data_IF_699474093680
#
_entry.id   IF_699474093680
#
_cell.length_a   1.000
_cell.length_b   1.000
_cell.length_c   1.000
_cell.angle_alpha   90.00
_cell.angle_beta   90.00
_cell.angle_gamma   90.00
#
_symmetry.space_group_name_H-M   'P 1'
#
loop_
_entity.id
_entity.type
_entity.pdbx_description
1 polymer ?
#
# COMPACT_ATOMS: atom_id res chain seq x y z
N UNK A 1 -11.26 -13.02 7.44
CA UNK A 1 -12.19 -13.84 8.44
C UNK A 1 -11.84 -13.30 10.10
N UNK A 2 -13.01 -12.46 10.69
CA UNK A 2 -12.42 -12.10 11.85
C UNK A 2 -12.33 -13.81 13.40
N UNK A 3 -11.80 -13.52 14.45
CA UNK A 3 -11.37 -14.18 15.45
C UNK A 3 -12.91 -13.81 16.76
N UNK A 4 -13.32 -14.98 16.82
CA UNK A 4 -14.37 -14.73 17.80
C UNK A 4 -13.49 -15.06 19.14
N UNK A 5 -13.69 -13.93 20.42
CA UNK A 5 -13.58 -14.39 21.61
C UNK A 5 -14.17 -13.87 22.63
N UNK A 6 -14.69 -14.57 23.60
CA UNK A 6 -15.29 -13.93 24.58
C UNK A 6 -14.80 -12.45 25.69
N UNK A 7 -15.76 -11.79 26.00
CA UNK A 7 -15.33 -10.56 26.95
C UNK A 7 -14.95 -11.29 28.22
N UNK A 8 -15.66 -12.52 28.74
CA UNK A 8 -15.22 -13.03 30.23
C UNK A 8 -15.24 -14.47 29.99
N UNK A 9 -14.57 -14.91 30.82
CA UNK A 9 -13.80 -16.31 31.08
C UNK A 9 -15.47 -17.28 31.54
N UNK A 10 -16.30 -16.39 32.14
CA UNK A 10 -17.47 -17.49 32.48
C UNK A 10 -18.33 -17.28 31.60
N UNK A 11 -18.57 -16.63 30.61
CA UNK A 11 -19.54 -16.40 29.76
C UNK A 11 -18.95 -17.83 28.68
N UNK A 12 -17.57 -17.66 28.71
CA UNK A 12 -17.21 -19.02 27.44
C UNK A 12 -17.65 -20.15 27.80
N UNK A 13 -17.09 -20.79 29.23
CA UNK A 13 -17.70 -21.78 30.11
C UNK A 13 -18.97 -21.93 30.30
N UNK A 14 -19.64 -21.10 30.10
CA UNK A 14 -21.28 -21.47 30.34
C UNK A 14 -22.27 -21.15 28.72
N UNK A 15 -20.88 -20.93 27.61
CA UNK A 15 -21.10 -20.81 25.98
C UNK A 15 -21.16 -22.36 25.80
N UNK A 16 -20.06 -22.89 26.07
CA UNK A 16 -19.81 -24.22 26.14
C UNK A 16 -20.36 -25.41 26.76
N UNK A 17 -20.96 -25.26 28.03
CA UNK A 17 -22.03 -25.97 28.91
C UNK A 17 -23.39 -25.86 28.15
N UNK A 18 -23.77 -25.15 27.48
CA UNK A 18 -25.10 -24.81 26.80
C UNK A 18 -24.75 -25.81 25.57
N UNK A 19 -23.49 -25.60 24.59
CA UNK A 19 -23.95 -26.52 23.71
C UNK A 19 -23.88 -28.00 24.05
N UNK A 20 -23.06 -28.62 25.17
CA UNK A 20 -22.37 -29.78 25.92
C UNK A 20 -24.12 -30.20 26.36
N UNK A 21 -24.89 -30.55 24.98
CA UNK A 21 -26.22 -31.58 24.94
C UNK A 21 -25.38 -33.10 25.81
N UNK A 22 -26.51 -33.71 26.74
CA UNK A 22 -26.16 -34.78 27.59
C UNK A 22 -25.89 -36.04 26.17
N UNK A 23 -26.32 -35.98 25.12
CA UNK A 23 -26.13 -37.21 23.82
C UNK A 23 -24.84 -37.11 23.19
N UNK A 24 -24.21 -35.52 23.33
CA UNK A 24 -23.06 -35.71 21.79
C UNK A 24 -22.26 -35.48 23.06
N UNK A 25 -20.85 -36.15 22.22
CA UNK A 25 -19.74 -36.19 22.41
C UNK A 25 -18.78 -34.85 22.11
N UNK A 26 -17.64 -34.37 22.53
CA UNK A 26 -17.09 -33.63 22.35
C UNK A 26 -16.04 -33.38 20.94
N UNK A 27 -16.18 -35.01 20.76
CA UNK A 27 -15.89 -35.19 19.56
C UNK A 27 -16.48 -34.80 18.11
N UNK A 28 -17.69 -35.54 18.88
CA UNK A 28 -19.12 -35.00 17.21
C UNK A 28 -19.43 -33.73 17.12
N UNK A 29 -18.98 -32.78 18.65
CA UNK A 29 -18.95 -31.10 18.20
C UNK A 29 -18.02 -30.41 17.28
N UNK A 30 -16.52 -30.81 17.48
CA UNK A 30 -15.40 -30.79 16.69
C UNK A 30 -15.52 -31.08 15.39
N UNK A 31 -16.36 -32.26 15.15
CA UNK A 31 -16.22 -32.67 13.49
C UNK A 31 -17.39 -31.80 12.59
N UNK A 32 -18.51 -31.42 13.75
CA UNK A 32 -19.45 -30.40 13.30
C UNK A 32 -19.24 -29.19 12.70
N UNK A 33 -18.07 -28.30 13.67
CA UNK A 33 -17.00 -27.05 13.30
C UNK A 33 -16.22 -27.33 12.70
N UNK A 34 -15.90 -28.68 12.08
CA UNK A 34 -14.54 -28.67 11.05
C UNK A 34 -13.17 -28.63 11.87
N UNK A 35 -13.00 -28.97 13.15
CA UNK A 35 -12.12 -29.15 13.73
C UNK A 35 -11.69 -30.28 14.52
N UNK A 36 -10.57 -30.27 14.86
CA UNK A 36 -9.77 -31.59 15.54
C UNK A 36 -10.48 -31.57 16.87
N UNK A 37 -10.38 -32.17 17.68
CA UNK A 37 -10.59 -31.95 18.93
C UNK A 37 -10.02 -31.35 20.04
N UNK A 38 -8.60 -31.21 19.89
CA UNK A 38 -7.46 -30.87 20.46
C UNK A 38 -8.14 -29.17 20.52
N UNK A 39 -8.42 -28.46 19.13
CA UNK A 39 -8.83 -27.57 18.88
C UNK A 39 -9.78 -26.85 19.41
N UNK A 40 -10.57 -27.86 18.97
CA UNK A 40 -12.20 -27.47 20.02
C UNK A 40 -11.95 -27.16 21.45
N UNK A 41 -10.93 -27.79 22.51
CA UNK A 41 -10.26 -28.02 23.43
C UNK A 41 -9.37 -26.54 23.80
N UNK A 42 -8.85 -25.87 22.78
CA UNK A 42 -8.45 -24.87 22.85
C UNK A 42 -9.16 -23.86 23.09
N UNK A 43 -10.10 -24.11 22.28
CA UNK A 43 -11.24 -22.91 22.03
C UNK A 43 -12.03 -22.56 23.23
N UNK A 44 -12.47 -23.72 23.88
CA UNK A 44 -13.22 -24.00 25.33
C UNK A 44 -12.43 -23.61 26.17
N UNK A 45 -11.20 -24.04 26.36
CA UNK A 45 -9.74 -23.20 27.19
C UNK A 45 -9.51 -21.99 27.04
N UNK A 46 -9.89 -21.47 26.01
CA UNK A 46 -9.34 -19.81 25.68
C UNK A 46 -8.02 -19.95 25.41
N UNK A 47 -7.24 -20.69 25.53
CA UNK A 47 -6.01 -20.70 24.47
C UNK A 47 -5.99 -20.15 23.22
N UNK A 48 -6.87 -20.26 22.64
CA UNK A 48 -7.25 -19.85 21.21
C UNK A 48 -8.33 -19.51 20.92
N UNK A 49 -8.91 -17.82 20.18
CA UNK A 49 -9.85 -17.41 19.54
C UNK A 49 -10.43 -18.62 18.55
N UNK A 50 -11.74 -18.30 18.36
CA UNK A 50 -13.06 -18.89 17.57
C UNK A 50 -12.66 -18.48 16.03
N UNK A 51 -12.51 -19.21 14.86
CA UNK A 51 -13.08 -18.30 14.00
C UNK A 51 -14.23 -18.19 13.51
N UNK A 52 -14.50 -17.11 12.96
CA UNK A 52 -16.03 -16.49 12.58
C UNK A 52 -16.82 -17.16 12.20
N UNK A 53 -16.55 -17.98 10.98
CA UNK A 53 -17.27 -19.20 10.66
C UNK A 53 -17.31 -20.48 11.70
N UNK A 54 -16.59 -20.93 12.17
CA UNK A 54 -16.86 -21.91 12.92
C UNK A 54 -17.58 -21.57 14.39
N UNK A 55 -17.60 -20.00 14.43
CA UNK A 55 -18.50 -19.99 15.80
C UNK A 55 -19.81 -19.53 15.28
N UNK A 56 -19.94 -19.32 14.24
CA UNK A 56 -21.46 -19.69 13.07
C UNK A 56 -21.67 -21.13 13.61
N UNK A 57 -21.27 -21.64 12.93
CA UNK A 57 -21.21 -23.44 13.58
C UNK A 57 -21.81 -23.68 14.70
N UNK A 58 -21.30 -23.40 16.02
CA UNK A 58 -21.01 -23.00 17.15
C UNK A 58 -22.60 -22.87 18.17
N UNK A 59 -23.04 -21.49 17.57
CA UNK A 59 -23.78 -20.82 18.05
C UNK A 59 -25.16 -21.40 17.20
N UNK A 60 -25.37 -22.11 16.21
CA UNK A 60 -26.44 -22.85 15.83
C UNK A 60 -27.08 -23.62 16.89
N UNK A 61 -25.68 -24.47 18.06
CA UNK A 61 -26.27 -25.97 18.20
C UNK A 61 -26.65 -25.23 19.39
N UNK A 62 -26.85 -24.05 19.53
CA UNK A 62 -27.38 -23.26 21.02
C UNK A 62 -28.85 -22.60 20.68
N UNK A 63 -29.92 -22.89 21.54
CA UNK A 63 -31.28 -22.33 21.21
C UNK A 63 -31.26 -21.64 21.33
N UNK A 64 -32.25 -20.96 20.07
CA UNK A 64 -32.67 -19.34 19.86
C UNK A 64 -32.83 -18.46 20.54
N UNK A 65 -33.74 -18.43 21.38
CA UNK A 65 -33.51 -17.36 22.75
C UNK A 65 -32.37 -17.36 23.84
N UNK A 66 -31.27 -18.32 23.56
CA UNK A 66 -30.00 -18.26 24.12
C UNK A 66 -28.86 -17.22 23.19
N UNK A 67 -29.44 -17.08 22.23
CA UNK A 67 -28.07 -16.98 20.99
C UNK A 67 -27.71 -15.77 21.40
N UNK A 68 -28.79 -14.66 21.50
CA UNK A 68 -28.53 -12.93 21.56
C UNK A 68 -27.76 -12.78 23.07
N UNK A 69 -28.16 -13.28 24.24
CA UNK A 69 -27.21 -13.47 25.21
C UNK A 69 -25.94 -14.17 24.62
N UNK A 70 -25.24 -14.63 24.33
CA UNK A 70 -24.01 -14.89 23.83
C UNK A 70 -22.89 -14.14 22.72
N UNK A 71 -23.78 -13.35 21.57
CA UNK A 71 -23.81 -12.39 20.63
C UNK A 71 -23.41 -11.14 21.45
N UNK A 72 -23.81 -10.88 22.84
CA UNK A 72 -23.48 -9.55 23.34
C UNK A 72 -22.18 -9.77 24.08
N UNK A 73 -21.79 -11.12 24.55
CA UNK A 73 -20.50 -11.56 25.12
C UNK A 73 -19.24 -12.00 24.90
N UNK A 74 -19.23 -11.10 22.72
CA UNK A 74 -17.91 -11.65 22.01
C UNK A 74 -17.40 -10.20 22.00
N UNK A 75 -16.16 -10.55 21.38
CA UNK A 75 -15.70 -9.74 20.69
C UNK A 75 -15.16 -9.90 19.57
N UNK A 76 -14.43 -9.29 18.63
CA UNK A 76 -13.59 -9.63 17.06
C UNK A 76 -12.12 -8.93 16.84
N UNK A 77 -11.67 -9.64 16.44
CA UNK A 77 -10.02 -8.99 16.28
C UNK A 77 -9.86 -10.06 14.68
N UNK A 78 -9.19 -9.06 13.93
CA UNK A 78 -8.39 -9.73 12.74
C UNK A 78 -8.14 -10.80 12.87
N UNK A 79 -7.91 -11.59 11.27
CA UNK A 79 -7.52 -12.93 11.54
C UNK A 79 -6.20 -13.28 11.49
N UNK A 80 -5.22 -11.52 10.96
CA UNK A 80 -4.05 -11.84 11.17
C UNK A 80 -3.40 -10.51 12.67
N UNK A 81 -4.51 -10.81 13.52
CA UNK A 81 -3.90 -10.05 14.85
C UNK A 81 -2.59 -10.58 15.57
N UNK A 82 -2.99 -12.14 15.60
CA UNK A 82 -1.82 -12.63 16.03
C UNK A 82 -0.64 -12.82 15.56
N UNK A 83 -0.41 -12.65 13.99
CA UNK A 83 0.64 -12.26 13.38
C UNK A 83 1.24 -11.14 13.58
N UNK A 84 0.71 -10.13 13.83
CA UNK A 84 1.06 -8.72 13.60
C UNK A 84 1.77 -8.91 14.93
N UNK A 85 1.08 -9.26 16.24
CA UNK A 85 1.83 -9.25 17.04
C UNK A 85 2.95 -9.64 17.34
N UNK A 86 2.87 -11.00 16.95
CA UNK A 86 3.82 -12.16 16.98
C UNK A 86 5.29 -11.32 16.33
N UNK A 87 5.12 -11.03 15.01
CA UNK A 87 6.03 -10.15 14.09
C UNK A 87 6.64 -8.89 15.02
N UNK A 88 5.89 -7.91 15.06
CA UNK A 88 6.52 -6.79 16.44
C UNK A 88 7.12 -7.22 17.79
N UNK A 89 6.87 -8.81 17.93
CA UNK A 89 7.67 -8.73 19.47
C UNK A 89 8.80 -9.68 18.97
N UNK A 90 8.63 -10.72 17.57
CA UNK A 90 9.78 -10.48 17.23
C UNK A 90 10.78 -9.67 16.30
N UNK A 91 10.41 -8.66 15.77
CA UNK A 91 11.32 -7.37 15.49
C UNK A 91 12.01 -7.27 16.96
N UNK A 92 10.79 -6.65 17.87
CA UNK A 92 11.62 -6.05 19.18
C UNK A 92 12.72 -6.91 19.52
N UNK A 93 12.70 -8.08 19.50
CA UNK A 93 13.48 -9.07 20.16
C UNK A 93 14.63 -8.90 19.35
N UNK A 94 15.00 -8.93 17.97
CA UNK A 94 16.20 -9.34 17.31
C UNK A 94 16.24 -8.05 16.04
N UNK A 95 15.72 -7.07 17.02
CA UNK A 95 15.43 -5.43 16.07
C UNK A 95 17.35 -4.98 15.50
N UNK A 96 18.54 -5.59 16.29
CA UNK A 96 19.95 -5.42 15.37
C UNK A 96 19.73 -6.41 14.32
N UNK A 97 19.56 -7.53 14.42
CA UNK A 97 19.34 -8.93 12.97
C UNK A 97 18.77 -8.04 12.17
N UNK A 98 17.25 -7.18 12.15
CA UNK A 98 16.15 -7.04 11.12
C UNK A 98 16.68 -5.99 10.60
N UNK A 99 17.48 -4.77 11.66
CA UNK A 99 17.72 -3.30 10.90
C UNK A 99 19.43 -3.56 10.12
N UNK A 100 19.88 -4.74 10.55
CA UNK A 100 20.78 -4.94 9.69
C UNK A 100 20.77 -4.97 8.49
N UNK A 101 19.97 -6.47 7.88
CA UNK A 101 19.23 -7.15 6.87
C UNK A 101 18.71 -5.62 6.40
N UNK A 102 17.83 -4.84 6.49
CA UNK A 102 17.10 -3.74 6.00
C UNK A 102 18.02 -2.58 5.49
N UNK A 103 19.45 -2.65 6.00
CA UNK A 103 20.21 -1.66 6.15
C UNK A 103 21.58 -2.34 4.94
N UNK A 104 21.47 -3.89 4.34
CA UNK A 104 21.56 -4.49 3.93
C UNK A 104 21.45 -4.44 2.30
N UNK A 105 19.51 -4.55 2.49
CA UNK A 105 18.71 -4.71 1.35
C UNK A 105 18.99 -3.18 0.96
N UNK A 106 18.46 -2.28 1.50
CA UNK A 106 18.77 -0.97 1.17
C UNK A 106 19.90 -0.40 0.73
N UNK A 107 20.95 -0.66 1.11
CA UNK A 107 22.30 -0.53 0.26
C UNK A 107 22.51 -1.39 -1.31
N UNK A 108 21.99 -2.66 -1.24
CA UNK A 108 21.70 -3.78 -2.48
C UNK A 108 20.63 -2.51 -3.08
N UNK A 109 19.93 -2.20 -2.57
CA UNK A 109 18.95 -1.24 -3.83
C UNK A 109 19.37 0.05 -4.21
N UNK A 110 20.28 0.73 -3.42
CA UNK A 110 20.49 2.03 -3.89
C UNK A 110 21.81 1.76 -4.72
N UNK A 111 22.45 0.73 -5.15
CA UNK A 111 23.11 0.15 -5.97
C UNK A 111 22.76 -0.35 -7.07
N UNK A 112 21.38 -0.52 -7.06
CA UNK A 112 20.19 -0.73 -8.13
C UNK A 112 19.54 0.23 -8.26
N UNK A 113 19.56 1.60 -7.86
CA UNK A 113 18.77 2.16 -8.05
C UNK A 113 19.02 2.87 -9.97
N UNK A 114 18.44 2.87 -10.55
CA UNK A 114 18.93 3.01 -11.95
C UNK A 114 19.40 4.62 -12.07
N UNK A 115 18.49 5.40 -11.68
CA UNK A 115 18.41 6.99 -12.01
C UNK A 115 18.62 7.85 -10.33
N UNK A 116 20.15 8.42 -10.01
CA UNK A 116 20.22 9.25 -9.03
C UNK A 116 20.72 10.92 -9.63
N UNK A 117 19.78 11.43 -9.26
CA UNK A 117 20.00 12.89 -9.73
C UNK A 117 19.59 13.73 -8.46
N UNK A 118 19.87 14.76 -8.50
CA UNK A 118 19.61 16.06 -7.41
C UNK A 118 18.69 16.70 -7.86
N UNK A 119 17.28 16.51 -6.57
CA UNK A 119 16.22 17.08 -7.19
C UNK A 119 16.03 18.58 -6.59
N UNK A 120 17.59 19.17 -6.43
CA UNK A 120 17.60 20.38 -6.25
C UNK A 120 18.78 21.09 -7.06
N UNK A 121 18.94 20.38 -8.23
CA UNK A 121 19.59 21.30 -9.45
C UNK A 121 19.10 22.81 -10.06
N UNK A 122 19.78 23.34 -10.05
CA UNK A 122 19.37 24.39 -10.50
C UNK A 122 18.85 24.97 -11.55
N UNK A 123 17.87 26.38 -11.53
CA UNK A 123 17.60 26.27 -12.38
C UNK A 123 18.26 26.72 -14.00
N UNK A 124 17.09 26.26 -15.14
CA UNK A 124 18.34 26.27 -16.34
C UNK A 124 17.03 26.59 -17.12
N UNK A 125 17.58 27.10 -18.47
CA UNK A 125 16.58 26.75 -20.06
C UNK A 125 16.29 25.41 -19.98
N UNK A 126 16.72 24.20 -19.95
CA UNK A 126 16.50 23.17 -20.20
C UNK A 126 15.16 22.47 -18.73
N UNK A 127 15.80 23.04 -17.73
CA UNK A 127 14.75 22.29 -16.64
C UNK A 127 13.64 23.38 -16.63
N UNK A 128 13.48 24.28 -16.80
CA UNK A 128 12.07 25.20 -16.98
C UNK A 128 11.42 25.08 -18.19
N UNK A 129 12.18 24.73 -19.59
CA UNK A 129 11.18 24.30 -20.67
C UNK A 129 10.57 22.63 -20.49
N UNK A 130 11.36 21.47 -19.85
CA UNK A 130 10.80 20.49 -19.34
C UNK A 130 9.69 20.81 -18.22
N UNK A 131 9.66 21.95 -17.45
CA UNK A 131 8.90 22.01 -16.07
C UNK A 131 7.73 22.77 -17.21
N UNK A 132 7.87 23.63 -17.61
CA UNK A 132 6.33 23.89 -18.87
C UNK A 132 6.03 23.00 -19.67
N UNK A 133 6.67 22.13 -20.13
CA UNK A 133 6.01 20.97 -20.70
C UNK A 133 4.69 19.97 -19.85
N UNK A 134 5.66 19.97 -18.73
CA UNK A 134 4.85 18.99 -17.29
C UNK A 134 3.66 19.82 -17.20
N UNK A 135 3.55 21.78 -17.21
CA UNK A 135 2.06 22.41 -16.83
C UNK A 135 1.48 22.26 -18.24
N UNK A 136 1.66 22.29 -19.27
CA UNK A 136 0.75 22.06 -20.27
C UNK A 136 0.02 21.10 -20.52
N UNK A 137 1.34 20.28 -20.66
CA UNK A 137 0.66 18.48 -21.22
C UNK A 137 1.00 17.23 -20.49
N UNK A 138 1.89 17.91 -19.65
CA UNK A 138 1.92 16.50 -18.68
C UNK A 138 1.28 16.35 -17.08
N UNK A 139 1.71 15.22 -16.78
CA UNK A 139 0.99 14.45 -15.77
C UNK A 139 1.93 13.81 -14.73
N UNK A 140 2.03 13.74 -13.13
CA UNK A 140 2.72 13.01 -12.57
C UNK A 140 1.97 12.52 -11.32
N UNK A 141 1.95 11.27 -11.38
CA UNK A 141 1.00 10.54 -9.85
C UNK A 141 1.99 9.51 -9.70
N UNK A 142 1.50 8.98 -7.89
CA UNK A 142 1.79 7.77 -7.38
C UNK A 142 1.24 6.59 -7.59
N UNK A 143 1.09 5.74 -8.42
CA UNK A 143 0.64 4.47 -7.90
C UNK A 143 1.35 3.73 -6.79
N UNK A 144 0.23 2.50 -6.77
CA UNK A 144 0.93 1.65 -5.36
C UNK A 144 2.29 0.88 -5.72
N UNK A 145 3.03 0.70 -6.66
CA UNK A 145 4.44 0.41 -6.92
C UNK A 145 5.33 1.06 -7.79
N UNK A 146 4.61 2.50 -7.97
CA UNK A 146 5.81 2.93 -9.19
C UNK A 146 5.17 4.71 -8.80
N UNK A 147 5.93 5.62 -9.83
CA UNK A 147 5.67 6.98 -9.50
C UNK A 147 5.80 7.30 -11.65
N UNK A 148 5.10 7.78 -12.06
CA UNK A 148 5.01 7.93 -13.22
C UNK A 148 4.92 9.69 -13.21
N UNK A 149 5.66 10.12 -14.32
CA UNK A 149 5.99 11.42 -14.73
C UNK A 149 5.48 10.95 -16.81
N UNK A 150 4.60 11.69 -17.20
CA UNK A 150 3.87 11.89 -18.19
C UNK A 150 3.74 13.01 -19.10
N UNK A 151 4.17 13.17 -20.44
CA UNK A 151 4.04 14.25 -21.02
C UNK A 151 3.12 13.77 -22.47
N UNK A 152 2.18 14.19 -22.86
CA UNK A 152 1.17 13.76 -24.02
C UNK A 152 0.89 14.68 -25.00
N UNK A 153 1.38 13.89 -26.44
CA UNK A 153 1.12 15.23 -27.55
C UNK A 153 0.27 14.58 -28.67
N UNK A 154 0.57 15.95 -29.92
CA UNK A 154 -0.03 15.00 -31.07
C UNK A 154 1.30 14.09 -31.44
N UNK A 155 0.75 13.14 -32.01
CA UNK A 155 1.92 12.74 -32.84
C UNK A 155 2.92 12.67 -34.21
N UNK A 156 1.52 13.64 -35.17
CA UNK A 156 2.38 14.27 -36.38
C UNK A 156 3.00 15.60 -35.65
N UNK A 157 2.29 16.22 -34.79
CA UNK A 157 2.74 17.83 -35.05
C UNK A 157 3.78 17.61 -33.62
N UNK A 158 3.80 17.20 -32.66
CA UNK A 158 4.57 17.18 -31.51
C UNK A 158 6.04 16.04 -31.62
N UNK A 159 6.14 15.19 -32.51
CA UNK A 159 7.12 14.21 -32.55
C UNK A 159 8.63 14.74 -32.61
N UNK A 160 8.94 15.88 -33.42
CA UNK A 160 10.18 15.89 -33.08
C UNK A 160 10.34 16.68 -32.02
N UNK A 161 9.65 17.39 -31.80
CA UNK A 161 9.72 18.04 -30.24
C UNK A 161 10.42 17.13 -28.92
N UNK A 162 9.39 15.78 -29.07
CA UNK A 162 9.54 14.65 -27.84
C UNK A 162 10.71 13.92 -28.55
N UNK A 163 11.17 13.49 -29.61
CA UNK A 163 12.27 12.94 -29.58
C UNK A 163 13.90 13.98 -29.90
N UNK A 164 13.67 15.11 -30.10
CA UNK A 164 15.24 15.92 -30.61
C UNK A 164 14.84 16.91 -29.60
N UNK A 165 13.98 17.43 -28.21
CA UNK A 165 14.20 18.45 -27.37
C UNK A 165 13.98 17.97 -26.18
N UNK A 166 12.76 17.16 -25.56
CA UNK A 166 12.61 16.55 -24.65
C UNK A 166 12.98 15.38 -24.04
N UNK A 167 13.80 14.16 -24.91
CA UNK A 167 14.07 13.41 -24.48
C UNK A 167 15.70 13.44 -24.44
N UNK A 168 16.49 14.39 -25.04
CA UNK A 168 18.22 14.57 -24.65
C UNK A 168 17.75 15.72 -23.35
N UNK A 169 16.74 16.64 -23.02
CA UNK A 169 16.88 16.74 -21.49
C UNK A 169 16.83 16.13 -20.47
N UNK A 170 16.08 15.09 -20.53
CA UNK A 170 15.59 14.14 -19.61
C UNK A 170 17.06 13.25 -19.21
N UNK A 171 17.68 13.09 -20.64
CA UNK A 171 18.80 12.43 -20.15
C UNK A 171 19.69 13.07 -19.58
N UNK A 172 19.95 14.11 -20.20
CA UNK A 172 20.96 15.57 -19.35
C UNK A 172 20.76 15.68 -18.32
N UNK A 173 19.19 15.67 -17.72
CA UNK A 173 18.96 16.47 -16.55
C UNK A 173 19.00 15.69 -14.99
N UNK A 174 18.46 14.51 -15.69
CA UNK A 174 18.04 13.35 -14.77
C UNK A 174 18.90 12.15 -15.22
N UNK A 175 19.59 12.08 -16.09
CA UNK A 175 20.55 10.17 -16.12
C UNK A 175 18.87 9.44 -16.91
N UNK A 176 17.79 9.88 -16.97
CA UNK A 176 17.11 8.93 -17.47
C UNK A 176 16.66 9.45 -18.62
N UNK A 177 16.40 7.77 -19.30
CA UNK A 177 16.04 7.86 -20.81
C UNK A 177 14.65 7.58 -20.99
N UNK A 178 13.93 8.66 -21.30
CA UNK A 178 12.44 8.39 -21.17
C UNK A 178 11.60 7.45 -22.45
N UNK A 179 10.77 6.45 -21.57
CA UNK A 179 10.15 5.86 -22.81
C UNK A 179 8.91 6.56 -23.39
N UNK A 180 9.41 6.82 -24.70
CA UNK A 180 8.30 7.29 -25.66
C UNK A 180 7.63 5.92 -26.33
N UNK A 181 5.90 6.10 -26.74
CA UNK A 181 5.22 5.59 -27.11
C UNK A 181 4.64 6.16 -28.02
N UNK A 182 4.16 5.69 -29.39
CA UNK A 182 3.24 6.00 -30.16
C UNK A 182 1.73 5.69 -30.46
N UNK A 183 0.79 5.74 -30.59
CA UNK A 183 -0.26 5.21 -30.82
C UNK A 183 -1.56 6.08 -31.41
N UNK A 184 -1.98 5.14 -32.61
CA UNK A 184 -2.81 6.75 -32.90
C UNK A 184 -1.98 7.91 -33.40
N UNK A 185 -3.26 8.64 -33.27
CA UNK A 185 -2.96 9.95 -33.21
C UNK A 185 -2.18 11.23 -32.24
N UNK A 186 -1.83 10.33 -30.95
CA UNK A 186 -1.06 10.78 -30.02
C UNK A 186 0.46 10.02 -30.04
N UNK A 187 1.20 10.70 -29.08
CA UNK A 187 2.61 10.59 -28.53
C UNK A 187 2.56 11.09 -27.25
N UNK A 188 3.98 9.94 -26.20
CA UNK A 188 3.98 9.99 -25.08
C UNK A 188 5.17 9.64 -24.80
N UNK A 189 5.56 10.52 -23.93
CA UNK A 189 6.80 10.28 -23.22
C UNK A 189 6.43 10.16 -21.55
N UNK A 190 6.78 9.01 -21.40
CA UNK A 190 6.64 8.58 -19.85
C UNK A 190 8.30 8.21 -19.62
N UNK A 191 8.02 8.66 -17.70
CA UNK A 191 8.88 8.67 -16.83
C UNK A 191 9.00 8.02 -15.49
N UNK A 192 9.46 7.21 -15.26
CA UNK A 192 9.32 6.54 -14.43
C UNK A 192 10.74 6.54 -13.00
N UNK A 193 9.85 7.77 -12.41
CA UNK A 193 10.92 7.88 -11.45
C UNK A 193 10.42 8.49 -9.92
N UNK A 194 10.60 8.06 -9.01
CA UNK A 194 10.37 8.75 -7.67
C UNK A 194 11.02 10.13 -7.56
N UNK A 195 12.16 10.31 -7.63
CA UNK A 195 12.98 11.58 -7.63
C UNK A 195 12.52 12.75 -8.37
N UNK A 196 12.01 12.20 -9.18
CA UNK A 196 11.54 13.32 -10.56
C UNK A 196 9.63 13.54 -9.94
N UNK A 197 9.41 12.43 -9.40
CA UNK A 197 7.83 13.14 -8.88
C UNK A 197 8.10 14.00 -7.86
N UNK A 198 8.62 13.68 -6.64
CA UNK A 198 9.48 14.73 -5.61
C UNK A 198 9.85 15.80 -6.08
N UNK A 199 10.61 16.29 -6.79
CA UNK A 199 10.82 17.49 -7.58
C UNK A 199 9.52 18.02 -8.09
N UNK A 200 8.61 17.59 -8.57
CA UNK A 200 7.92 17.92 -9.14
C UNK A 200 6.99 18.43 -8.41
N UNK A 201 6.21 17.76 -7.25
CA UNK A 201 5.53 17.85 -6.53
C UNK A 201 5.81 18.35 -5.01
N UNK A 202 7.45 18.21 -4.44
CA UNK A 202 7.82 19.31 -3.81
C UNK A 202 8.59 20.38 -3.21
N UNK A 203 9.19 20.39 -4.35
CA UNK A 203 10.12 21.73 -4.84
C UNK A 203 9.18 23.05 -5.70
N UNK A 204 8.60 22.31 -7.01
CA UNK A 204 7.63 23.06 -7.95
C UNK A 204 6.32 23.01 -7.01
N UNK A 205 5.85 22.34 -6.84
CA UNK A 205 4.41 22.08 -5.80
C UNK A 205 3.42 22.05 -6.81
N UNK A 206 3.73 21.03 -7.79
CA UNK A 206 2.68 20.13 -8.93
C UNK A 206 2.02 19.83 -8.48
N UNK A 207 0.80 19.48 -8.45
CA UNK A 207 0.31 18.42 -7.62
C UNK A 207 0.07 17.17 -8.40
N UNK A 208 0.15 15.96 -7.57
CA UNK A 208 -0.18 14.62 -8.40
C UNK A 208 -1.62 14.24 -8.54
N UNK A 209 -1.77 13.79 -9.74
CA UNK A 209 -2.95 13.61 -10.66
C UNK A 209 -3.55 14.97 -11.52
N UNK A 210 -5.20 15.13 -10.60
CA UNK A 210 -5.28 16.31 -11.47
C UNK A 210 -5.26 16.99 -11.43
N UNK A 211 -4.29 18.23 -12.47
CA UNK A 211 -3.67 19.36 -13.19
C UNK A 211 -4.73 20.33 -13.06
N UNK A 212 -5.77 19.96 -13.72
CA UNK A 212 -6.20 21.70 -15.09
C UNK A 212 -6.88 22.52 -13.79
N UNK A 213 -6.53 23.86 -14.16
CA UNK A 213 -6.96 24.73 -13.70
C UNK A 213 -6.29 25.22 -11.92
N UNK A 214 -5.44 24.29 -12.14
CA UNK A 214 -4.73 24.35 -10.49
C UNK A 214 -3.54 24.33 -10.42
N UNK A 215 -2.66 24.59 -11.59
CA UNK A 215 -1.33 24.47 -11.37
C UNK A 215 -0.96 25.71 -11.98
N UNK A 216 0.47 26.21 -11.18
CA UNK A 216 0.82 27.81 -11.94
C UNK A 216 2.54 27.34 -11.65
N UNK A 217 2.58 29.19 -12.32
CA UNK A 217 3.83 28.55 -12.64
C UNK A 217 5.00 29.33 -11.49
N UNK A 218 5.78 27.85 -11.24
CA UNK A 218 6.26 27.75 -9.77
C UNK A 218 7.07 29.02 -9.25
N UNK A 219 6.88 29.31 -7.91
CA UNK A 219 7.68 31.04 -7.57
C UNK A 219 9.26 31.01 -7.36
N UNK A 220 9.43 29.98 -7.74
CA UNK A 220 11.42 29.61 -7.90
C UNK A 220 11.72 30.16 -9.55
N UNK A 221 10.97 29.79 -10.47
CA UNK A 221 10.94 30.60 -11.72
C UNK A 221 10.30 31.72 -11.78
N UNK A 222 9.43 32.13 -11.17
CA UNK A 222 8.76 33.64 -11.20
C UNK A 222 9.64 34.85 -10.36
N UNK A 223 10.52 34.36 -9.44
CA UNK A 223 10.83 35.41 -8.64
C UNK A 223 12.62 35.24 -9.24
N UNK A 224 13.12 34.19 -10.29
CA UNK A 224 14.31 34.01 -10.87
C UNK A 224 14.66 35.70 -11.67
N UNK A 225 15.68 35.89 -11.43
CA UNK A 225 16.19 37.65 -11.99
C UNK A 225 16.58 36.61 -13.46
N UNK A 226 17.02 35.62 -13.79
CA UNK A 226 17.72 35.18 -14.85
C UNK A 226 16.47 34.91 -16.43
N UNK A 227 16.80 35.42 -17.13
CA UNK A 227 15.83 35.33 -18.42
C UNK A 227 16.21 34.33 -19.07
N UNK A 228 14.97 33.10 -19.19
CA UNK A 228 15.46 31.60 -19.86
C UNK A 228 15.00 31.56 -20.67
#
# INVERSE_FOLDING_TARGET
>A
MDRIYFLDKKDRIKFFETIKKPNISWRKIAEKIYANRSMLDFYRNGRLHIPEDRFKLLIELIPERERQFFLKKIGKKKSNWGQIIGGKNAYKINKKKFDLGRKKGAKARKDILKYVFDININLSENLCEFIGAIIGDGFTNKYTNFYQTQITGDNLLDSDYYHNKLKPICENLFNISPKITKKGGWIRLNIYSKNLFEMLTKRFDIPAGKKCYTITIPNEILKSEERF
#
